data_IF_319764254498
#
_entry.id   IF_319764254498
#
_cell.length_a   1.000
_cell.length_b   1.000
_cell.length_c   1.000
_cell.angle_alpha   90.00
_cell.angle_beta   90.00
_cell.angle_gamma   90.00
#
_symmetry.space_group_name_H-M   'P 1'
#
loop_
_entity.id
_entity.type
_entity.pdbx_description
1 polymer ?
#
# COMPACT_ATOMS: atom_id res chain seq x y z
N UNK A 1 0.07 9.01 26.83
CA UNK A 1 -0.74 9.16 25.67
C UNK A 1 0.28 9.20 24.60
N UNK A 2 0.36 7.44 24.21
CA UNK A 2 0.81 7.81 22.53
C UNK A 2 0.20 7.94 21.62
N UNK A 3 0.27 9.29 21.19
CA UNK A 3 -0.12 9.61 19.74
C UNK A 3 -0.05 8.89 19.18
N UNK A 4 -0.70 8.11 18.26
CA UNK A 4 -0.18 6.89 17.18
C UNK A 4 -0.71 7.86 15.71
N UNK A 5 -0.80 8.80 16.02
CA UNK A 5 -0.82 9.94 14.51
C UNK A 5 -0.17 11.21 14.88
N UNK A 6 0.73 11.18 14.00
CA UNK A 6 1.59 12.72 14.25
C UNK A 6 0.96 13.26 12.37
N UNK A 7 1.03 14.28 13.18
CA UNK A 7 0.95 15.38 11.54
C UNK A 7 2.59 15.12 10.57
N UNK A 8 2.46 14.89 9.26
CA UNK A 8 3.38 14.88 8.08
C UNK A 8 4.07 15.94 8.11
N UNK A 9 5.45 15.59 8.36
CA UNK A 9 6.31 16.89 8.71
C UNK A 9 7.56 16.95 7.53
N UNK A 10 7.46 15.83 6.67
CA UNK A 10 8.62 16.08 5.38
C UNK A 10 7.69 17.27 4.46
N UNK A 11 8.33 17.07 3.00
CA UNK A 11 8.36 18.12 2.05
C UNK A 11 6.47 17.87 1.41
N UNK A 12 6.57 19.31 1.39
CA UNK A 12 4.94 19.09 0.94
C UNK A 12 5.52 19.66 -0.87
N UNK A 13 6.42 20.21 -1.40
CA UNK A 13 7.08 20.23 -2.46
C UNK A 13 8.13 19.60 -2.83
N UNK A 14 8.48 18.89 -4.38
CA UNK A 14 9.48 17.62 -4.71
C UNK A 14 9.69 18.95 -5.87
N UNK A 15 10.83 19.05 -6.38
CA UNK A 15 11.44 19.86 -7.35
C UNK A 15 11.90 18.77 -8.47
N UNK A 16 11.29 18.56 -9.80
CA UNK A 16 11.87 18.20 -10.67
C UNK A 16 12.79 18.35 -11.38
N UNK A 17 13.14 19.63 -11.65
CA UNK A 17 13.19 20.28 -12.57
C UNK A 17 14.57 19.82 -13.43
N UNK A 18 15.50 19.63 -12.06
CA UNK A 18 16.87 19.35 -12.68
C UNK A 18 16.78 17.95 -13.54
N UNK A 19 16.13 17.12 -13.28
CA UNK A 19 15.80 15.70 -13.87
C UNK A 19 15.04 15.64 -14.65
N UNK A 20 13.99 16.35 -15.01
CA UNK A 20 12.88 16.56 -15.68
C UNK A 20 13.41 16.48 -16.97
N UNK A 21 14.10 16.69 -17.92
CA UNK A 21 15.06 16.96 -19.26
C UNK A 21 15.08 15.40 -19.63
N UNK A 22 15.39 14.40 -18.26
CA UNK A 22 16.46 12.63 -18.64
C UNK A 22 15.14 12.02 -18.06
N UNK A 23 13.69 12.60 -17.82
CA UNK A 23 12.91 11.55 -16.84
C UNK A 23 11.99 10.92 -18.19
N UNK A 24 11.56 9.61 -18.43
CA UNK A 24 11.06 9.13 -19.35
C UNK A 24 9.93 8.12 -18.52
N UNK A 25 8.59 8.70 -19.73
CA UNK A 25 7.54 8.36 -19.46
C UNK A 25 7.31 6.77 -20.50
N UNK A 26 7.40 5.73 -20.02
CA UNK A 26 7.07 4.31 -20.92
C UNK A 26 5.79 3.40 -20.89
N UNK A 27 5.16 4.24 -21.94
CA UNK A 27 3.56 3.70 -22.53
C UNK A 27 4.15 2.02 -22.12
N UNK A 28 2.53 1.90 -21.35
CA UNK A 28 1.99 0.60 -20.88
C UNK A 28 2.84 -0.61 -20.84
N UNK A 29 4.36 0.10 -19.23
CA UNK A 29 4.62 -0.66 -18.58
C UNK A 29 5.78 -1.82 -19.11
N UNK A 30 6.28 -1.43 -20.16
CA UNK A 30 7.31 -2.00 -21.56
C UNK A 30 8.87 -1.87 -20.91
N UNK A 31 8.79 -2.67 -19.10
CA UNK A 31 10.36 -3.11 -18.64
C UNK A 31 10.37 -4.06 -19.02
N UNK A 32 9.84 -4.99 -20.11
CA UNK A 32 10.42 -6.09 -20.56
C UNK A 32 11.50 -6.58 -21.34
N UNK A 33 12.52 -6.93 -20.40
CA UNK A 33 14.26 -6.62 -21.23
C UNK A 33 14.96 -5.64 -20.53
N UNK A 34 14.63 -4.63 -20.05
CA UNK A 34 15.08 -4.03 -19.06
C UNK A 34 15.80 -4.33 -18.22
N UNK A 35 17.51 -3.96 -18.14
CA UNK A 35 18.40 -4.51 -17.20
C UNK A 35 18.47 -3.14 -15.68
N UNK A 36 18.47 -4.54 -14.55
CA UNK A 36 18.84 -3.71 -13.45
C UNK A 36 20.56 -3.34 -13.34
N UNK A 37 20.49 -2.63 -11.91
CA UNK A 37 22.20 -2.44 -11.53
C UNK A 37 21.31 -3.83 -11.15
N UNK A 38 23.08 -4.73 -10.68
CA UNK A 38 23.32 -5.62 -10.26
C UNK A 38 23.94 -5.39 -8.21
N UNK A 39 24.45 -6.37 -7.83
CA UNK A 39 25.27 -6.42 -7.14
C UNK A 39 26.80 -6.17 -7.36
N UNK A 40 27.61 -5.45 -6.64
CA UNK A 40 28.97 -5.37 -7.44
C UNK A 40 29.38 -4.23 -8.53
N UNK A 41 27.85 -3.61 -8.70
CA UNK A 41 28.19 -2.31 -9.61
C UNK A 41 28.87 -1.46 -8.82
N UNK A 42 28.79 -0.61 -7.69
CA UNK A 42 30.08 -0.19 -7.18
C UNK A 42 31.30 0.13 -7.39
N UNK A 43 31.91 -1.76 -7.11
CA UNK A 43 33.18 -1.70 -7.05
C UNK A 43 33.48 -1.81 -8.67
N UNK A 44 32.45 -2.29 -9.61
CA UNK A 44 33.05 -1.97 -10.86
C UNK A 44 33.38 -1.04 -11.61
N UNK A 45 32.11 0.08 -10.90
CA UNK A 45 32.35 1.67 -11.30
C UNK A 45 33.68 2.22 -11.17
N UNK A 46 33.91 2.22 -9.78
CA UNK A 46 35.24 2.52 -9.24
C UNK A 46 36.70 1.81 -10.29
N UNK A 47 36.41 0.60 -10.36
CA UNK A 47 37.54 -0.26 -11.68
C UNK A 47 37.38 0.64 -13.13
N UNK A 48 36.40 1.08 -13.26
CA UNK A 48 36.56 1.31 -14.65
C UNK A 48 36.81 2.79 -14.51
N UNK A 49 36.42 3.60 -13.28
CA UNK A 49 36.88 4.79 -13.02
C UNK A 49 38.30 5.28 -13.22
N UNK A 50 38.90 3.93 -12.81
CA UNK A 50 40.47 3.82 -12.78
C UNK A 50 41.35 3.86 -14.16
N UNK A 51 40.77 2.70 -14.79
CA UNK A 51 41.14 1.61 -15.88
C UNK A 51 40.70 2.35 -17.33
N UNK A 52 39.57 2.85 -17.21
CA UNK A 52 39.12 3.25 -18.63
C UNK A 52 40.61 5.07 -19.02
N UNK A 53 41.03 5.53 -17.54
CA UNK A 53 41.68 6.51 -18.18
C UNK A 53 43.27 6.43 -18.48
N UNK A 54 43.54 4.93 -18.10
CA UNK A 54 45.17 4.10 -18.17
C UNK A 54 44.96 3.26 -19.31
N UNK A 55 43.80 2.98 -19.91
CA UNK A 55 43.74 1.40 -21.03
C UNK A 55 43.02 2.03 -22.01
N UNK A 56 42.16 2.78 -21.92
CA UNK A 56 40.93 3.28 -22.70
C UNK A 56 41.37 2.81 -24.04
N UNK A 57 42.57 4.06 -24.59
CA UNK A 57 42.96 4.12 -25.87
C UNK A 57 43.55 3.04 -26.56
N UNK A 58 44.35 2.49 -25.58
CA UNK A 58 44.71 0.50 -26.04
C UNK A 58 43.65 -0.04 -26.33
N UNK A 59 42.42 -0.40 -25.84
CA UNK A 59 41.29 -1.09 -26.18
C UNK A 59 40.19 -0.38 -26.51
N UNK A 60 40.52 0.94 -27.53
CA UNK A 60 39.48 1.49 -28.20
C UNK A 60 38.43 2.12 -27.77
N UNK A 61 38.50 2.17 -26.49
CA UNK A 61 37.41 2.72 -26.08
C UNK A 61 37.02 4.42 -26.42
N UNK A 62 36.01 4.54 -26.80
CA UNK A 62 35.56 5.81 -26.96
C UNK A 62 35.23 6.87 -25.85
N UNK A 63 35.93 7.90 -25.30
CA UNK A 63 35.85 8.92 -24.06
C UNK A 63 34.51 8.75 -23.25
N UNK A 64 34.13 9.24 -24.85
CA UNK A 64 32.28 9.43 -24.55
C UNK A 64 31.47 7.73 -24.43
N UNK A 65 31.88 7.00 -24.21
CA UNK A 65 31.64 6.04 -23.51
C UNK A 65 31.51 5.87 -22.20
N UNK A 66 32.03 6.46 -21.57
CA UNK A 66 33.07 5.98 -20.05
C UNK A 66 32.14 7.64 -19.51
N UNK A 67 31.99 8.89 -20.27
CA UNK A 67 31.23 10.15 -20.03
C UNK A 67 30.10 9.74 -19.79
N UNK A 68 29.59 9.18 -20.76
CA UNK A 68 27.65 8.36 -20.63
C UNK A 68 27.48 7.31 -19.48
N UNK A 69 28.33 6.45 -19.08
CA UNK A 69 28.15 6.11 -18.32
C UNK A 69 28.07 7.14 -16.52
N UNK A 70 29.06 8.00 -16.46
CA UNK A 70 28.90 9.07 -15.52
C UNK A 70 27.83 9.43 -15.33
N UNK A 71 27.37 9.90 -16.56
CA UNK A 71 25.99 10.74 -16.34
C UNK A 71 25.21 10.23 -16.09
N UNK A 72 24.92 8.82 -16.00
CA UNK A 72 23.60 8.09 -16.38
C UNK A 72 23.89 7.42 -14.34
N UNK A 73 24.88 7.27 -14.26
CA UNK A 73 25.15 7.15 -12.30
C UNK A 73 24.72 8.20 -11.69
N UNK A 74 25.11 9.20 -11.95
CA UNK A 74 24.85 10.46 -11.52
C UNK A 74 23.27 10.78 -11.77
N UNK A 75 22.61 10.50 -13.01
CA UNK A 75 21.17 10.78 -13.10
C UNK A 75 20.57 9.64 -12.03
N UNK A 76 21.22 8.62 -11.69
CA UNK A 76 20.25 7.50 -11.53
C UNK A 76 20.27 7.65 -9.66
N UNK A 77 21.62 8.48 -9.26
CA UNK A 77 21.57 8.78 -8.02
C UNK A 77 20.41 9.95 -7.61
N UNK A 78 19.94 10.93 -8.49
CA UNK A 78 19.05 12.30 -8.15
C UNK A 78 17.80 11.34 -8.55
N UNK A 79 17.76 11.00 -9.18
CA UNK A 79 16.27 9.85 -9.45
C UNK A 79 15.65 8.93 -7.91
N UNK A 80 16.67 8.77 -7.75
CA UNK A 80 16.83 7.42 -6.78
C UNK A 80 16.19 8.29 -5.04
N UNK A 81 17.10 9.46 -5.42
CA UNK A 81 17.17 10.22 -4.20
C UNK A 81 15.63 11.04 -4.08
N UNK A 82 15.43 12.02 -5.18
CA UNK A 82 13.60 12.04 -5.29
C UNK A 82 12.96 10.96 -5.15
N UNK A 83 12.95 9.80 -5.44
CA UNK A 83 12.03 8.84 -5.45
C UNK A 83 11.33 8.14 -3.75
N UNK A 84 12.99 8.79 -3.30
CA UNK A 84 12.66 8.18 -2.02
C UNK A 84 11.53 8.92 -1.22
N UNK A 85 11.77 10.35 -1.41
CA UNK A 85 10.89 11.35 -0.56
C UNK A 85 9.09 10.98 -1.30
N UNK A 86 9.15 11.17 -2.58
CA UNK A 86 7.70 10.86 -3.42
C UNK A 86 7.52 9.72 -3.09
N UNK A 87 7.77 8.90 -2.93
CA UNK A 87 7.11 7.63 -2.43
C UNK A 87 6.33 7.83 -0.83
N UNK A 88 7.27 8.47 -0.31
CA UNK A 88 6.75 8.68 1.51
C UNK A 88 5.34 9.20 1.43
N UNK A 89 5.68 10.34 0.31
CA UNK A 89 4.75 11.51 0.65
C UNK A 89 3.56 10.54 0.07
N UNK A 90 3.55 9.88 -0.81
CA UNK A 90 2.79 8.71 -1.40
C UNK A 90 1.93 7.57 -0.35
N UNK A 91 2.87 7.04 0.49
CA UNK A 91 2.67 6.31 1.75
C UNK A 91 1.65 7.63 2.44
N UNK A 92 1.51 7.92 3.07
CA UNK A 92 1.54 9.30 3.76
C UNK A 92 0.11 9.75 3.37
N UNK A 93 -0.26 9.72 1.69
CA UNK A 93 -2.02 9.96 1.25
C UNK A 93 -2.12 8.92 1.55
N UNK A 94 -2.01 7.93 1.19
CA UNK A 94 -2.84 6.54 1.61
C UNK A 94 -2.74 6.73 2.23
N UNK A 95 -2.54 6.81 3.76
CA UNK A 95 -2.23 6.57 5.44
C UNK A 95 -3.94 7.67 5.80
N UNK A 96 -3.38 9.07 5.13
CA UNK A 96 -4.49 9.79 5.23
C UNK A 96 -5.97 9.38 5.03
N UNK A 97 -5.63 9.30 3.34
CA UNK A 97 -7.20 8.57 2.57
C UNK A 97 -7.70 7.99 3.52
N UNK A 98 -6.90 6.63 4.48
CA UNK A 98 -8.03 5.52 4.73
C UNK A 98 -8.44 5.96 6.49
N UNK A 99 -7.59 7.45 6.82
CA UNK A 99 -7.77 7.79 8.05
C UNK A 99 -9.08 8.80 8.11
N UNK A 100 -8.65 9.38 7.14
CA UNK A 100 -10.20 10.62 6.85
C UNK A 100 -11.77 9.60 6.18
N UNK A 101 -11.40 8.84 5.73
CA UNK A 101 -12.39 7.56 5.27
C UNK A 101 -12.85 6.66 6.51
N UNK A 102 -12.12 6.72 7.15
CA UNK A 102 -12.74 5.90 8.27
C UNK A 102 -13.86 7.02 9.79
N UNK A 103 -12.80 8.04 9.68
CA UNK A 103 -13.25 9.39 10.52
C UNK A 103 -14.97 9.36 9.66
N UNK A 104 -14.66 9.66 8.49
CA UNK A 104 -16.12 10.47 8.09
C UNK A 104 -17.08 8.88 7.81
N UNK A 105 -17.14 7.62 7.60
CA UNK A 105 -17.67 6.17 8.02
C UNK A 105 -18.18 6.99 10.14
N UNK A 106 -17.80 6.91 10.41
CA UNK A 106 -17.74 6.71 11.58
C UNK A 106 -18.92 8.31 12.12
N UNK A 107 -18.42 9.18 11.30
CA UNK A 107 -19.86 10.47 11.11
C UNK A 107 -20.63 10.37 10.69
N UNK A 108 -20.80 9.28 9.73
CA UNK A 108 -22.26 8.93 8.71
C UNK A 108 -22.65 8.17 9.82
N UNK A 109 -22.55 6.79 10.41
CA UNK A 109 -22.65 6.14 11.01
C UNK A 109 -23.51 6.58 12.65
N UNK A 110 -22.81 7.62 12.92
CA UNK A 110 -23.56 9.02 14.09
C UNK A 110 -24.69 9.54 13.77
N UNK A 111 -24.50 10.26 12.28
CA UNK A 111 -25.91 11.01 11.64
C UNK A 111 -26.77 9.75 11.63
N UNK A 112 -26.66 8.37 11.34
CA UNK A 112 -27.66 7.75 10.93
C UNK A 112 -28.34 7.09 12.51
N UNK A 113 -27.70 7.05 13.36
CA UNK A 113 -28.02 6.54 14.61
C UNK A 113 -29.19 7.73 15.31
N UNK A 114 -28.79 9.26 14.69
CA UNK A 114 -29.67 10.55 15.21
C UNK A 114 -31.07 9.94 14.24
N UNK A 115 -31.25 9.73 13.05
CA UNK A 115 -32.53 9.60 12.33
C UNK A 115 -32.90 8.49 12.93
N UNK A 116 -32.53 6.97 13.54
CA UNK A 116 -32.99 6.18 14.25
C UNK A 116 -33.92 6.38 15.34
N UNK A 117 -33.04 7.24 15.89
CA UNK A 117 -33.68 7.86 17.46
C UNK A 117 -35.29 8.56 16.85
N UNK A 118 -34.40 9.49 16.03
CA UNK A 118 -35.18 10.41 15.92
C UNK A 118 -37.24 9.64 15.44
N UNK A 119 -36.70 8.39 14.31
CA UNK A 119 -37.96 8.17 13.78
C UNK A 119 -38.71 7.66 14.80
N UNK A 120 -37.96 6.49 15.76
CA UNK A 120 -38.18 5.87 17.23
C UNK A 120 -39.29 6.80 18.25
N UNK A 121 -38.75 7.85 18.35
CA UNK A 121 -39.09 8.98 19.85
C UNK A 121 -39.72 10.02 19.29
N UNK A 122 -39.42 10.57 17.61
CA UNK A 122 -39.92 11.89 17.04
C UNK A 122 -41.01 11.76 16.27
N UNK A 123 -40.31 12.41 15.15
CA UNK A 123 -41.35 12.31 13.96
C UNK A 123 -41.18 10.82 12.42
N UNK A 124 -41.89 10.23 12.61
CA UNK A 124 -41.70 9.25 11.11
C UNK A 124 -41.06 9.64 10.13
N UNK A 125 -41.63 10.94 9.99
CA UNK A 125 -41.69 11.62 8.25
C UNK A 125 -39.98 11.55 7.89
N UNK A 126 -39.28 11.88 8.66
CA UNK A 126 -38.02 12.20 8.60
C UNK A 126 -36.87 10.52 8.06
N UNK A 127 -37.54 9.64 8.20
CA UNK A 127 -37.11 8.53 7.40
C UNK A 127 -36.95 8.12 5.86
N UNK A 128 -37.93 8.82 5.13
CA UNK A 128 -37.76 8.87 3.60
C UNK A 128 -36.93 9.75 3.29
N UNK A 129 -36.83 10.66 4.01
CA UNK A 129 -35.56 11.94 3.59
C UNK A 129 -34.02 10.97 4.08
N UNK A 130 -33.78 10.27 5.19
CA UNK A 130 -32.44 9.62 4.87
C UNK A 130 -32.14 8.11 4.53
N UNK A 131 -32.77 7.71 3.63
CA UNK A 131 -33.43 6.19 3.25
C UNK A 131 -31.42 5.24 2.81
N UNK A 132 -31.68 6.50 1.96
CA UNK A 132 -29.88 5.76 1.44
C UNK A 132 -29.40 5.82 2.37
N UNK A 133 -28.78 7.08 3.48
CA UNK A 133 -27.81 7.25 4.62
C UNK A 133 -27.93 5.28 5.43
N UNK A 134 -29.33 5.12 5.78
CA UNK A 134 -29.75 3.69 6.67
C UNK A 134 -29.39 2.93 5.66
N UNK A 135 -29.89 2.67 4.44
CA UNK A 135 -28.98 1.78 3.72
C UNK A 135 -27.84 1.56 3.46
N UNK A 136 -27.13 2.81 3.51
CA UNK A 136 -25.63 2.57 3.39
C UNK A 136 -24.74 1.77 4.98
N UNK A 137 -25.42 2.72 5.64
CA UNK A 137 -24.53 1.88 6.65
C UNK A 137 -25.13 0.40 6.70
N UNK A 138 -26.28 -0.22 6.67
CA UNK A 138 -26.60 -1.71 6.93
C UNK A 138 -25.85 -2.40 6.04
N UNK A 139 -25.17 -1.70 5.08
CA UNK A 139 -24.51 -2.76 4.70
C UNK A 139 -23.24 -3.68 5.54
N UNK A 140 -22.60 -2.83 6.54
CA UNK A 140 -21.55 -3.28 7.37
C UNK A 140 -22.26 -4.46 8.49
N UNK A 141 -23.61 -4.01 9.04
CA UNK A 141 -24.08 -5.01 9.75
C UNK A 141 -24.53 -6.29 8.70
N UNK A 142 -24.52 -6.27 7.98
CA UNK A 142 -25.38 -7.29 6.62
C UNK A 142 -24.18 -8.63 6.97
N UNK A 143 -22.92 -7.37 6.56
CA UNK A 143 -21.60 -8.38 5.91
C UNK A 143 -21.19 -8.97 7.36
N UNK A 144 -21.45 -8.12 8.51
CA UNK A 144 -21.08 -9.27 9.57
C UNK A 144 -21.84 -10.34 10.52
N UNK A 145 -23.34 -10.15 10.07
CA UNK A 145 -23.77 -10.96 10.13
C UNK A 145 -23.90 -12.06 9.02
N UNK A 146 -23.60 -11.83 8.12
CA UNK A 146 -23.45 -13.23 6.99
C UNK A 146 -21.90 -14.01 7.30
N UNK A 147 -21.12 -13.02 7.57
CA UNK A 147 -19.89 -13.90 8.56
C UNK A 147 -19.82 -14.52 9.56
N UNK A 148 -21.03 -14.13 10.60
CA UNK A 148 -21.20 -15.03 11.49
C UNK A 148 -22.13 -16.07 11.22
N UNK A 149 -22.77 -15.92 10.36
CA UNK A 149 -23.76 -17.38 9.82
C UNK A 149 -22.73 -18.37 9.34
N UNK A 150 -21.61 -17.72 8.48
CA UNK A 150 -20.50 -18.93 8.07
C UNK A 150 -19.61 -19.40 9.15
N UNK A 151 -19.38 -18.43 9.93
CA UNK A 151 -18.41 -19.29 11.37
C UNK A 151 -18.91 -19.99 11.51
N UNK A 152 -20.52 -20.12 12.10
CA UNK A 152 -20.94 -20.85 13.03
C UNK A 152 -21.54 -22.18 12.19
N UNK A 153 -21.58 -22.20 10.68
CA UNK A 153 -21.94 -23.35 10.14
C UNK A 153 -20.53 -24.20 9.76
N UNK A 154 -19.13 -23.59 9.71
CA UNK A 154 -18.13 -24.15 9.86
C UNK A 154 -17.79 -24.74 10.70
N UNK A 155 -18.08 -24.00 12.46
CA UNK A 155 -17.47 -24.63 13.59
C UNK A 155 -18.58 -26.17 13.51
N UNK A 156 -19.72 -25.77 13.31
CA UNK A 156 -20.58 -27.34 13.53
C UNK A 156 -20.21 -28.14 12.47
N UNK A 157 -19.56 -28.26 10.97
CA UNK A 157 -18.67 -29.36 9.81
C UNK A 157 -17.88 -29.64 11.11
N UNK A 158 -17.36 -28.72 11.96
CA UNK A 158 -15.68 -29.07 12.94
C UNK A 158 -15.81 -29.83 13.88
N UNK A 159 -16.87 -30.09 14.43
CA UNK A 159 -17.21 -31.07 16.12
C UNK A 159 -16.83 -32.10 15.23
N UNK A 160 -16.48 -33.16 15.98
CA UNK A 160 -16.37 -34.70 15.87
C UNK A 160 -17.37 -35.20 17.10
N UNK A 161 -18.30 -36.14 16.59
CA UNK A 161 -19.02 -36.73 17.35
C UNK A 161 -18.29 -37.11 18.86
N UNK A 162 -18.62 -36.87 20.21
CA UNK A 162 -18.42 -37.72 20.87
C UNK A 162 -17.96 -39.35 20.87
N UNK A 163 -17.11 -39.88 21.37
CA UNK A 163 -16.68 -41.39 21.45
C UNK A 163 -17.93 -41.76 21.94
N UNK A 164 -18.83 -42.90 21.78
CA UNK A 164 -19.76 -43.60 22.55
C UNK A 164 -18.14 -45.12 22.91
N UNK A 165 -18.26 -44.81 24.29
CA UNK A 165 -17.25 -45.67 25.60
C UNK A 165 -18.09 -47.25 25.22
N UNK A 166 -17.78 -47.91 24.77
CA UNK A 166 -18.13 -49.19 24.69
C UNK A 166 -17.33 -49.78 25.36
N UNK A 167 -18.15 -50.74 25.99
CA UNK A 167 -17.63 -51.79 27.59
C UNK A 167 -16.87 -53.09 27.05
N UNK A 168 -15.75 -53.30 27.12
CA UNK A 168 -15.05 -54.89 27.10
C UNK A 168 -15.09 -55.59 28.48
N UNK A 169 -15.73 -57.11 28.36
CA UNK A 169 -16.21 -57.76 29.80
C UNK A 169 -14.70 -58.17 30.17
N UNK A 170 -15.10 -58.74 31.22
CA UNK A 170 -13.89 -59.27 32.40
C UNK A 170 -13.10 -60.63 32.03
N UNK A 171 -11.73 -60.68 31.95
CA UNK A 171 -10.93 -61.56 32.14
C UNK A 171 -11.74 -62.90 33.33
N UNK A 172 -11.26 -64.23 32.78
CA UNK A 172 -11.10 -65.41 33.28
C UNK A 172 -10.35 -66.36 32.34
#
# INVERSE_FOLDING_TARGET
MNDTIAPYMGPSIFDVSNVRPKLVDLANGKFAGAQREKDGFPEVFDELSKAIPQYGETLGIHPSMWERVVDKTATLDEIRALKKDVLKLAEVLQESEIYYEDAREADISRIGGFVDATVLHGDPSVLAAFQKTLEYRSRYAKKAADQRRKNKRARTETTPAPATESKAPPHT
#
